data_IF_665377178400
#
_entry.id   IF_665377178400
#
_cell.length_a   1.000
_cell.length_b   1.000
_cell.length_c   1.000
_cell.angle_alpha   90.00
_cell.angle_beta   90.00
_cell.angle_gamma   90.00
#
_symmetry.space_group_name_H-M   'P 1'
#
loop_
_entity.id
_entity.type
_entity.pdbx_description
1 polymer ?
#
# COMPACT_ATOMS: atom_id res chain seq x y z
N UNK A 1 -18.23 20.64 2.80
CA UNK A 1 -16.81 21.21 2.16
C UNK A 1 -17.31 20.87 -0.38
N UNK A 2 -17.21 19.53 -0.24
CA UNK A 2 -17.22 19.19 -1.20
C UNK A 2 -18.19 19.71 -2.06
N UNK A 3 -19.42 19.56 -1.61
CA UNK A 3 -21.01 19.90 -2.18
C UNK A 3 -20.73 21.67 -2.64
N UNK A 4 -20.32 22.10 -1.34
CA UNK A 4 -20.47 23.77 -1.62
C UNK A 4 -19.37 24.34 -2.55
N UNK A 5 -18.27 23.39 -2.94
CA UNK A 5 -17.81 23.69 -3.93
C UNK A 5 -17.56 23.74 -5.19
N UNK A 6 -18.48 22.45 -5.25
CA UNK A 6 -18.87 22.13 -6.67
C UNK A 6 -20.61 23.13 -7.31
N UNK A 7 -20.91 23.37 -6.01
CA UNK A 7 -22.07 24.58 -6.22
C UNK A 7 -21.41 26.11 -6.42
N UNK A 8 -20.44 26.58 -5.87
CA UNK A 8 -19.94 27.68 -6.17
C UNK A 8 -19.09 27.55 -7.56
N UNK A 9 -18.33 26.49 -8.09
CA UNK A 9 -17.26 26.42 -9.33
C UNK A 9 -18.83 25.98 -10.64
N UNK A 10 -20.00 25.65 -10.09
CA UNK A 10 -21.03 25.32 -11.37
C UNK A 10 -22.04 26.67 -11.26
N UNK A 11 -21.34 27.74 -10.42
CA UNK A 11 -22.59 28.79 -10.51
C UNK A 11 -21.21 30.18 -11.32
N UNK A 12 -20.35 30.08 -10.95
CA UNK A 12 -18.72 31.34 -11.27
C UNK A 12 -18.42 30.53 -12.58
N UNK A 13 -18.33 29.51 -12.91
CA UNK A 13 -17.66 29.36 -14.24
C UNK A 13 -18.31 29.07 -15.17
N UNK A 14 -18.72 29.21 -16.36
CA UNK A 14 -18.90 29.49 -17.58
C UNK A 14 -18.92 27.93 -18.35
N UNK A 15 -19.42 27.18 -18.70
CA UNK A 15 -19.43 26.18 -19.77
C UNK A 15 -18.62 25.99 -20.83
N UNK A 16 -17.66 25.32 -21.31
CA UNK A 16 -16.39 25.39 -22.42
C UNK A 16 -17.86 25.28 -23.66
N UNK A 17 -17.40 26.57 -24.93
CA UNK A 17 -18.02 26.92 -25.91
C UNK A 17 -18.62 24.99 -26.46
N UNK A 18 -19.93 25.00 -26.71
CA UNK A 18 -20.25 23.50 -27.08
C UNK A 18 -20.32 22.27 -26.34
N UNK A 19 -20.28 22.87 -25.08
CA UNK A 19 -20.77 21.65 -23.81
C UNK A 19 -21.96 21.93 -23.65
N UNK A 20 -22.64 20.86 -23.36
CA UNK A 20 -24.06 20.96 -22.18
C UNK A 20 -23.63 21.51 -21.28
N UNK A 21 -24.67 22.12 -20.14
CA UNK A 21 -24.47 22.36 -18.59
C UNK A 21 -24.37 21.06 -17.63
N UNK A 22 -24.78 19.77 -17.88
CA UNK A 22 -25.31 18.69 -17.50
C UNK A 22 -23.90 18.32 -17.46
N UNK A 23 -22.84 18.15 -18.71
CA UNK A 23 -21.58 17.75 -18.87
C UNK A 23 -20.63 18.32 -18.38
N UNK A 24 -20.84 19.89 -18.27
CA UNK A 24 -19.88 20.41 -17.70
C UNK A 24 -19.89 20.51 -15.51
N UNK A 25 -21.46 20.24 -15.23
CA UNK A 25 -21.33 20.16 -13.75
C UNK A 25 -20.75 18.51 -13.86
N UNK A 26 -20.64 17.37 -14.09
CA UNK A 26 -20.49 16.01 -14.37
C UNK A 26 -18.63 16.38 -14.22
N UNK A 27 -18.17 17.28 -14.96
CA UNK A 27 -17.02 17.60 -15.02
C UNK A 27 -16.31 17.85 -13.79
N UNK A 28 -17.20 19.14 -13.39
CA UNK A 28 -16.72 19.52 -12.02
C UNK A 28 -16.75 18.43 -10.71
N UNK A 29 -17.73 17.47 -10.66
CA UNK A 29 -17.52 16.91 -9.67
C UNK A 29 -16.84 16.16 -10.33
N UNK A 30 -16.49 15.33 -11.03
CA UNK A 30 -14.85 14.57 -11.14
C UNK A 30 -13.55 15.29 -11.18
N UNK A 31 -13.33 16.26 -11.39
CA UNK A 31 -12.34 17.15 -11.17
C UNK A 31 -12.39 17.58 -9.09
N UNK A 32 -12.99 17.60 -8.59
CA UNK A 32 -12.93 17.74 -7.30
C UNK A 32 -13.08 16.69 -6.50
N UNK A 33 -13.22 15.25 -7.11
CA UNK A 33 -13.29 14.01 -6.66
C UNK A 33 -12.13 13.72 -6.46
N UNK A 34 -11.29 14.16 -8.05
CA UNK A 34 -9.88 13.89 -8.19
C UNK A 34 -8.66 14.52 -7.28
N UNK A 35 -9.12 15.53 -6.85
CA UNK A 35 -8.76 16.46 -6.34
C UNK A 35 -8.49 16.08 -4.69
N UNK A 36 -9.76 15.34 -4.02
CA UNK A 36 -9.92 14.29 -2.70
C UNK A 36 -8.86 13.16 -3.54
N UNK A 37 -8.97 12.62 -4.14
CA UNK A 37 -8.26 11.29 -4.56
C UNK A 37 -6.69 11.44 -4.54
N UNK A 38 -5.84 12.29 -4.50
CA UNK A 38 -4.79 13.11 -4.10
C UNK A 38 -3.93 13.06 -5.32
N UNK A 39 -2.66 13.17 -5.84
CA UNK A 39 -2.16 13.01 -7.11
C UNK A 39 -1.58 11.85 -6.72
N UNK A 40 -1.42 11.47 -8.26
CA UNK A 40 -0.64 10.05 -8.44
C UNK A 40 1.03 10.10 -8.48
N UNK A 41 0.90 9.13 -7.32
CA UNK A 41 2.58 8.85 -6.75
C UNK A 41 3.20 7.64 -7.13
N UNK A 42 4.10 7.46 -8.21
CA UNK A 42 5.14 6.57 -8.41
C UNK A 42 5.60 5.89 -8.03
N UNK A 43 5.27 4.64 -7.72
CA UNK A 43 6.08 3.98 -6.73
C UNK A 43 7.18 3.61 -7.13
N UNK A 44 8.45 3.78 -6.76
CA UNK A 44 10.09 3.88 -7.40
C UNK A 44 10.53 2.15 -7.30
N UNK A 45 10.38 1.56 -8.54
CA UNK A 45 10.76 0.43 -8.65
C UNK A 45 12.04 0.33 -8.27
N UNK A 46 12.68 -0.07 -7.33
CA UNK A 46 14.00 -0.12 -6.77
C UNK A 46 14.50 -0.94 -5.54
N UNK A 47 15.73 -1.26 -4.74
CA UNK A 47 15.49 -2.10 -3.92
C UNK A 47 15.64 -0.94 -2.90
N UNK A 48 14.67 -1.52 -1.76
CA UNK A 48 14.16 -0.80 -0.73
C UNK A 48 13.16 -1.75 0.48
N UNK A 49 13.24 -1.21 1.76
CA UNK A 49 12.42 -1.98 2.77
C UNK A 49 11.71 -1.17 3.10
N UNK A 50 9.72 -2.02 3.27
CA UNK A 50 8.85 -1.04 3.65
C UNK A 50 7.90 -1.74 4.67
N UNK A 51 7.88 -0.93 5.87
CA UNK A 51 7.02 -1.36 6.81
C UNK A 51 5.56 -0.70 6.90
N UNK A 52 5.09 -2.09 6.39
CA UNK A 52 3.17 -1.79 6.92
C UNK A 52 2.87 -1.43 8.45
N UNK A 53 2.53 -0.31 8.12
CA UNK A 53 1.75 0.35 9.24
C UNK A 53 -0.26 0.39 9.14
N UNK A 54 -0.96 0.52 10.13
CA UNK A 54 -1.70 0.83 10.37
C UNK A 54 -2.54 0.04 11.02
N UNK A 55 -4.23 0.48 11.29
CA UNK A 55 -5.01 -0.16 12.77
C UNK A 55 -5.35 -1.98 12.33
N UNK A 56 -5.53 -2.75 13.58
CA UNK A 56 -6.21 -4.04 13.86
C UNK A 56 -7.32 -4.31 12.34
N UNK A 57 -6.96 -5.21 11.73
CA UNK A 57 -7.86 -6.08 10.75
C UNK A 57 -8.28 -5.15 9.49
N UNK A 58 -7.34 -4.12 9.35
CA UNK A 58 -7.03 -3.29 8.04
C UNK A 58 -6.46 -4.15 6.82
N UNK A 59 -6.34 -5.83 7.03
CA UNK A 59 -5.35 -6.70 6.22
C UNK A 59 -3.96 -6.05 5.99
N UNK A 60 -3.13 -5.71 6.71
CA UNK A 60 -1.56 -5.69 6.60
C UNK A 60 -0.96 -6.66 6.07
N UNK A 61 -1.22 -8.14 6.78
CA UNK A 61 -0.37 -9.08 6.59
C UNK A 61 -0.71 -9.29 5.12
N UNK A 62 -2.15 -9.19 4.66
CA UNK A 62 -2.74 -10.34 3.10
C UNK A 62 -2.18 -8.82 1.87
N UNK A 63 -1.85 -7.56 2.72
CA UNK A 63 -1.30 -6.77 1.53
C UNK A 63 -0.03 -6.76 1.42
N UNK A 64 0.77 -7.36 2.52
CA UNK A 64 2.17 -7.71 2.54
C UNK A 64 2.21 -8.76 1.46
N UNK A 65 1.96 -9.40 1.29
CA UNK A 65 1.58 -10.53 0.32
C UNK A 65 1.09 -10.30 -1.23
N UNK A 66 0.34 -9.47 -1.15
CA UNK A 66 0.35 -8.98 -2.61
C UNK A 66 1.27 -7.95 -3.26
N UNK A 67 1.62 -7.39 -2.54
CA UNK A 67 2.90 -6.07 -2.26
C UNK A 67 4.40 -7.04 -2.83
N UNK A 68 4.35 -7.77 -2.37
CA UNK A 68 5.48 -9.25 -3.13
C UNK A 68 5.07 -9.50 -3.93
N UNK A 69 4.08 -10.09 -3.97
CA UNK A 69 3.58 -10.35 -5.66
C UNK A 69 3.47 -9.57 -6.42
N UNK A 70 3.65 -8.00 -6.52
CA UNK A 70 3.44 -7.27 -7.21
C UNK A 70 5.14 -6.91 -7.55
N UNK A 71 5.68 -6.46 -6.63
CA UNK A 71 7.46 -6.38 -6.87
C UNK A 71 7.78 -7.75 -7.85
N UNK A 72 7.46 -9.08 -7.13
CA UNK A 72 7.95 -10.03 -7.97
C UNK A 72 7.76 -9.90 -9.42
N UNK A 73 6.39 -9.51 -9.85
CA UNK A 73 6.15 -9.27 -11.03
C UNK A 73 6.64 -8.14 -12.15
N UNK A 74 7.29 -7.31 -11.14
CA UNK A 74 8.59 -6.55 -12.02
C UNK A 74 9.61 -6.40 -11.73
N UNK A 75 10.05 -8.17 -11.29
CA UNK A 75 11.39 -8.64 -11.62
C UNK A 75 12.28 -8.44 -10.08
N UNK A 76 11.93 -8.29 -9.33
CA UNK A 76 12.49 -7.49 -7.56
C UNK A 76 12.56 -9.06 -6.91
N UNK A 77 13.34 -9.54 -6.53
CA UNK A 77 13.16 -10.43 -5.91
C UNK A 77 12.76 -10.00 -4.50
N UNK A 78 12.01 -10.57 -3.50
CA UNK A 78 11.12 -9.92 -2.00
C UNK A 78 11.28 -11.08 -1.26
N UNK A 79 11.35 -10.67 0.47
CA UNK A 79 11.31 -11.07 1.13
C UNK A 79 9.98 -10.59 1.97
N UNK A 80 9.34 -11.14 3.11
CA UNK A 80 8.61 -10.64 4.05
C UNK A 80 9.35 -10.80 5.94
N UNK A 81 9.16 -9.88 6.48
CA UNK A 81 9.69 -9.79 7.89
C UNK A 81 8.42 -10.41 8.72
N UNK A 82 8.13 -10.93 9.86
CA UNK A 82 6.89 -10.90 10.85
C UNK A 82 7.27 -10.67 11.86
N UNK A 83 7.32 -9.01 12.11
CA UNK A 83 7.16 -8.22 12.97
C UNK A 83 6.05 -7.73 14.20
N UNK A 84 4.84 -8.90 13.91
CA UNK A 84 3.51 -8.55 15.15
C UNK A 84 4.11 -10.31 15.44
N UNK A 85 4.39 -9.13 16.85
CA UNK A 85 4.91 -10.14 17.78
C UNK A 85 3.58 -10.81 19.11
N UNK A 86 2.58 -9.83 18.89
CA UNK A 86 1.31 -9.42 19.83
C UNK A 86 0.21 -10.62 19.70
N UNK A 87 -0.14 -10.43 18.13
CA UNK A 87 -1.52 -11.18 17.68
C UNK A 87 -1.07 -12.39 17.20
N UNK A 88 -1.61 -13.70 18.20
CA UNK A 88 -1.51 -15.17 17.64
C UNK A 88 -1.85 -15.59 16.00
N UNK A 89 -1.35 -16.74 16.22
CA UNK A 89 -0.84 -17.17 14.64
C UNK A 89 -0.11 -16.19 13.95
N UNK A 90 0.14 -14.46 13.93
CA UNK A 90 0.13 -13.88 13.12
C UNK A 90 1.47 -13.82 11.92
N UNK A 91 2.40 -15.21 12.85
CA UNK A 91 3.45 -14.96 12.01
C UNK A 91 3.44 -16.30 11.00
N UNK A 92 2.63 -17.55 11.74
CA UNK A 92 2.08 -18.56 10.99
C UNK A 92 1.22 -18.21 9.78
N UNK A 93 0.43 -17.04 9.50
CA UNK A 93 -0.63 -16.58 8.58
C UNK A 93 0.21 -16.03 7.29
N UNK A 94 1.59 -15.44 8.37
CA UNK A 94 2.51 -14.66 6.94
C UNK A 94 3.38 -15.21 6.32
N UNK A 95 4.09 -16.42 7.07
CA UNK A 95 4.67 -18.07 7.06
C UNK A 95 3.93 -18.27 5.74
N UNK A 96 2.46 -18.47 5.94
CA UNK A 96 1.87 -19.08 4.91
C UNK A 96 1.80 -18.28 3.73
N UNK A 97 1.56 -16.71 3.88
CA UNK A 97 1.32 -16.23 2.50
C UNK A 97 2.82 -15.94 1.95
N UNK A 98 3.90 -16.02 2.34
CA UNK A 98 5.16 -16.23 1.70
C UNK A 98 5.38 -17.05 0.80
N UNK A 99 4.87 -18.32 1.30
CA UNK A 99 4.82 -19.88 0.53
C UNK A 99 3.92 -19.95 -0.40
N UNK A 100 2.47 -19.40 -0.18
CA UNK A 100 2.11 -19.09 -1.41
C UNK A 100 2.42 -18.03 -2.61
N UNK A 101 3.53 -17.27 -2.19
CA UNK A 101 3.65 -16.21 -3.19
C UNK A 101 4.81 -16.37 -3.69
N UNK A 102 5.76 -17.29 -3.11
CA UNK A 102 7.20 -17.83 -3.14
C UNK A 102 7.75 -17.03 -2.75
N UNK A 103 8.05 -16.11 -1.78
CA UNK A 103 9.27 -15.25 -1.91
C UNK A 103 10.08 -15.51 -0.66
N UNK A 104 10.64 -15.02 0.36
CA UNK A 104 11.52 -15.16 0.87
C UNK A 104 10.74 -14.89 2.42
N UNK A 105 11.27 -14.93 3.26
CA UNK A 105 10.37 -14.92 4.85
C UNK A 105 11.10 -15.29 5.87
N UNK A 106 11.49 -14.21 6.94
CA UNK A 106 11.87 -14.47 8.13
C UNK A 106 10.60 -13.97 9.33
N UNK A 107 10.98 -14.95 10.19
CA UNK A 107 10.24 -15.06 11.92
C UNK A 107 10.98 -15.64 12.86
N UNK A 108 11.11 -14.87 14.00
CA UNK A 108 11.27 -15.65 15.17
C UNK A 108 10.33 -16.16 16.29
N UNK A 109 9.76 -17.12 16.60
CA UNK A 109 9.03 -17.37 17.74
C UNK A 109 9.40 -17.23 18.97
N UNK A 110 10.67 -17.09 18.79
CA UNK A 110 11.54 -17.06 20.36
C UNK A 110 11.38 -15.58 20.78
N UNK A 111 11.74 -14.52 19.89
CA UNK A 111 11.47 -13.59 20.18
C UNK A 111 10.73 -12.63 20.04
N UNK A 112 9.99 -11.80 21.20
CA UNK A 112 9.54 -11.00 21.57
C UNK A 112 9.42 -9.56 21.60
N UNK A 113 10.58 -8.97 21.02
CA UNK A 113 10.96 -7.67 20.68
C UNK A 113 11.26 -7.47 19.13
N UNK A 114 10.01 -6.55 18.65
CA UNK A 114 9.59 -6.74 17.09
C UNK A 114 11.20 -6.04 16.66
N UNK A 115 11.97 -5.35 17.37
CA UNK A 115 12.93 -4.57 16.80
C UNK A 115 14.17 -5.37 16.37
N UNK A 116 14.42 -6.31 17.52
CA UNK A 116 14.99 -7.39 17.66
C UNK A 116 15.30 -8.39 16.40
N UNK A 117 13.67 -8.68 15.89
CA UNK A 117 13.13 -10.07 14.75
C UNK A 117 13.09 -8.77 13.56
N UNK A 118 13.29 -7.72 13.63
CA UNK A 118 13.75 -7.14 12.00
C UNK A 118 14.97 -6.55 11.61
N UNK A 119 15.43 -6.37 12.57
CA UNK A 119 17.13 -6.48 12.37
C UNK A 119 17.81 -7.80 12.01
N UNK A 120 17.30 -8.91 12.82
CA UNK A 120 18.29 -10.12 12.23
C UNK A 120 17.29 -10.51 10.55
N UNK A 121 16.27 -10.03 10.55
CA UNK A 121 15.46 -10.42 9.19
C UNK A 121 15.79 -9.61 7.72
N UNK A 122 16.24 -8.48 8.46
CA UNK A 122 17.58 -7.25 7.12
C UNK A 122 18.47 -8.35 6.86
N UNK A 123 19.14 -8.71 7.94
CA UNK A 123 20.33 -9.11 7.93
C UNK A 123 20.48 -10.51 7.32
N UNK A 124 18.97 -11.28 7.27
CA UNK A 124 19.15 -12.81 6.81
C UNK A 124 17.99 -13.28 5.19
N UNK A 125 17.67 -11.70 4.89
CA UNK A 125 17.04 -11.23 3.29
C UNK A 125 17.87 -10.25 3.10
N UNK A 126 18.92 -10.38 3.29
CA UNK A 126 20.00 -8.91 3.09
C UNK A 126 20.55 -9.16 1.11
N UNK A 127 20.32 -10.38 0.79
CA UNK A 127 20.43 -10.82 -0.79
C UNK A 127 18.94 -10.55 -1.38
N UNK A 128 18.19 -10.10 -0.80
CA UNK A 128 16.67 -9.53 -1.22
C UNK A 128 16.49 -8.04 -2.05
N UNK A 129 16.50 -7.74 -2.67
CA UNK A 129 16.53 -6.33 -2.83
C UNK A 129 14.69 -5.51 -2.25
N UNK A 130 14.09 -6.30 -2.37
CA UNK A 130 12.90 -5.63 -1.29
C UNK A 130 12.76 -6.22 -0.28
N UNK A 131 12.32 -6.13 0.71
CA UNK A 131 12.03 -6.57 2.08
C UNK A 131 10.61 -5.82 2.77
N UNK A 132 9.87 -6.55 3.06
CA UNK A 132 8.59 -5.72 3.37
C UNK A 132 8.28 -6.65 4.87
#
# INVERSE_FOLDING_TARGET
>A
DLSRTVEERATQEKPPSGMASQDFIVKIIYEELLKIMGVESNLTLAPQTIMLVGLYGQGKTTSAGKLAKFFQRKGLSVGLIAADVHRPAAMEQLEQISKQVKCGFYGDKSQRDPAKIVAKGLEALDSLQVKI
#
